data_IF_428798307429
#
_entry.id   IF_428798307429
#
_cell.length_a   1.000
_cell.length_b   1.000
_cell.length_c   1.000
_cell.angle_alpha   90.00
_cell.angle_beta   90.00
_cell.angle_gamma   90.00
#
_symmetry.space_group_name_H-M   'P 1'
#
loop_
_entity.id
_entity.type
_entity.pdbx_description
1 polymer ?
#
# COMPACT_ATOMS: atom_id res chain seq x y z
N UNK A 1 -2.26 -20.53 19.44
CA UNK A 1 -2.82 -19.10 19.13
C UNK A 1 -1.66 -18.14 19.77
N UNK A 2 -1.29 -17.76 18.71
CA UNK A 2 -0.25 -16.59 18.60
C UNK A 2 -0.75 -15.40 19.65
N UNK A 3 0.21 -15.45 20.89
CA UNK A 3 0.46 -14.23 21.76
C UNK A 3 0.70 -12.92 21.14
N UNK A 4 -0.26 -11.82 21.84
CA UNK A 4 0.04 -10.46 21.96
C UNK A 4 1.41 -10.44 21.85
N UNK A 5 1.95 -9.49 20.94
CA UNK A 5 3.24 -8.74 21.16
C UNK A 5 3.25 -7.57 20.91
N UNK A 6 3.73 -7.13 22.36
CA UNK A 6 4.04 -5.51 22.20
C UNK A 6 5.44 -4.83 21.87
N UNK A 7 5.26 -4.28 20.36
CA UNK A 7 6.21 -3.57 20.28
C UNK A 7 6.01 -2.28 20.50
N UNK A 8 7.39 -1.30 19.90
CA UNK A 8 7.53 0.13 20.22
C UNK A 8 7.85 0.62 18.51
N UNK A 9 7.07 1.39 17.58
CA UNK A 9 7.48 1.56 16.41
C UNK A 9 7.44 2.92 16.62
N UNK A 10 8.13 3.81 15.65
CA UNK A 10 8.98 5.19 15.62
C UNK A 10 8.31 5.36 14.61
N UNK A 11 7.32 6.77 14.12
CA UNK A 11 7.23 7.28 12.79
C UNK A 11 7.85 8.92 13.54
N UNK A 12 8.47 9.54 12.55
CA UNK A 12 8.51 10.82 12.44
C UNK A 12 9.05 11.32 13.78
N UNK A 13 9.70 10.85 14.36
CA UNK A 13 10.72 11.26 15.56
C UNK A 13 9.69 10.85 17.11
N UNK A 14 8.45 10.11 16.57
CA UNK A 14 7.64 9.69 17.80
C UNK A 14 7.80 8.78 18.08
N UNK A 15 7.87 7.81 19.16
CA UNK A 15 7.39 6.60 19.69
C UNK A 15 6.04 6.12 20.05
N UNK A 16 5.23 5.39 19.37
CA UNK A 16 4.17 4.64 19.10
C UNK A 16 4.50 3.25 19.98
N UNK A 17 3.68 2.86 21.31
CA UNK A 17 3.47 1.32 21.87
C UNK A 17 2.31 1.02 21.36
N UNK A 18 2.79 -0.25 20.34
CA UNK A 18 1.50 -0.99 19.77
C UNK A 18 1.65 -2.31 20.25
N UNK A 19 0.51 -3.00 20.67
CA UNK A 19 0.18 -4.32 20.59
C UNK A 19 -0.47 -5.42 19.16
N UNK A 20 0.38 -6.01 18.99
CA UNK A 20 -0.35 -6.89 17.34
C UNK A 20 0.14 -7.96 17.49
N UNK A 21 -0.52 -8.60 16.74
CA UNK A 21 -0.30 -10.53 16.46
C UNK A 21 1.30 -10.52 15.59
N UNK A 22 2.00 -11.55 16.10
CA UNK A 22 2.98 -11.98 15.36
C UNK A 22 3.32 -11.86 14.16
N UNK A 23 1.62 -12.37 13.02
CA UNK A 23 2.25 -12.35 11.81
C UNK A 23 1.82 -10.86 11.24
N UNK A 24 1.87 -9.94 11.92
CA UNK A 24 1.57 -8.05 11.33
C UNK A 24 3.04 -7.75 11.71
N UNK A 25 3.61 -8.04 12.65
CA UNK A 25 5.07 -7.40 12.87
C UNK A 25 5.73 -6.94 11.72
N UNK A 26 6.00 -7.70 10.58
CA UNK A 26 6.86 -7.37 9.87
C UNK A 26 6.13 -6.52 8.55
N UNK A 27 4.46 -6.55 8.75
CA UNK A 27 3.89 -5.29 7.91
C UNK A 27 4.19 -4.31 8.29
N UNK A 28 3.72 -3.77 9.47
CA UNK A 28 3.70 -2.38 10.23
C UNK A 28 5.66 -1.86 10.58
N UNK A 29 6.43 -3.03 10.78
CA UNK A 29 7.77 -2.20 10.37
C UNK A 29 8.26 -1.82 8.87
N UNK A 30 7.87 -2.54 8.21
CA UNK A 30 7.96 -2.29 6.62
C UNK A 30 6.96 -0.87 6.39
N UNK A 31 5.83 -0.97 7.33
CA UNK A 31 5.25 0.54 6.96
C UNK A 31 5.57 1.67 7.16
N UNK A 32 6.14 1.27 8.86
CA UNK A 32 7.08 2.39 9.03
C UNK A 32 8.24 2.79 8.45
N UNK A 33 8.66 2.01 7.93
CA UNK A 33 10.13 2.63 7.11
C UNK A 33 9.61 3.42 5.84
N UNK A 34 8.80 3.40 5.38
CA UNK A 34 8.37 3.62 4.32
C UNK A 34 7.52 4.75 4.17
N UNK A 35 6.63 5.15 5.58
CA UNK A 35 6.50 6.32 5.67
C UNK A 35 7.08 7.48 6.07
N UNK A 36 8.69 7.11 7.04
CA UNK A 36 10.15 7.86 7.33
C UNK A 36 10.22 8.30 5.93
N UNK A 37 10.69 7.12 5.11
CA UNK A 37 11.26 7.74 3.87
C UNK A 37 10.56 8.68 3.30
N UNK A 38 9.26 8.67 3.35
CA UNK A 38 8.03 9.60 2.58
C UNK A 38 8.30 10.83 3.44
N UNK A 39 8.31 11.12 4.17
CA UNK A 39 8.62 12.15 5.57
C UNK A 39 9.51 12.92 4.91
N UNK A 40 10.81 12.11 5.07
CA UNK A 40 11.96 12.39 4.50
C UNK A 40 12.20 13.70 2.88
N UNK A 41 11.52 12.56 2.37
CA UNK A 41 11.91 13.21 0.95
C UNK A 41 10.38 14.93 0.61
N UNK A 42 9.35 14.73 1.32
CA UNK A 42 8.39 15.77 1.52
C UNK A 42 9.26 16.86 2.06
N UNK A 43 9.94 16.58 3.21
CA UNK A 43 11.05 17.41 4.47
C UNK A 43 11.88 18.10 3.02
N UNK A 44 12.40 17.17 2.33
CA UNK A 44 13.45 17.72 1.56
C UNK A 44 13.09 18.56 0.11
N UNK A 45 12.13 18.22 -0.20
CA UNK A 45 11.36 18.59 -1.54
C UNK A 45 10.31 20.28 -1.28
N UNK A 46 9.97 19.85 -0.38
CA UNK A 46 9.15 21.29 0.28
C UNK A 46 9.66 21.82 1.71
N UNK A 47 9.61 22.90 1.98
CA UNK A 47 10.14 23.39 2.76
C UNK A 47 9.11 23.80 4.14
N UNK A 48 8.62 22.79 4.40
CA UNK A 48 7.06 22.65 4.87
C UNK A 48 7.79 22.43 6.61
N UNK A 49 7.72 23.07 7.37
CA UNK A 49 8.01 23.42 9.13
C UNK A 49 6.99 22.44 9.80
N UNK A 50 5.86 22.04 9.19
CA UNK A 50 5.13 21.43 10.09
C UNK A 50 4.83 19.86 9.95
N UNK A 51 5.29 18.69 10.79
CA UNK A 51 5.19 17.39 10.81
C UNK A 51 3.80 17.04 10.55
N UNK A 52 2.94 17.52 11.15
CA UNK A 52 1.71 17.24 11.20
C UNK A 52 1.33 17.43 9.53
N UNK A 53 1.68 18.42 8.91
CA UNK A 53 1.14 19.03 7.07
C UNK A 53 1.62 17.36 6.25
N UNK A 54 2.61 17.49 6.59
CA UNK A 54 3.98 16.30 5.71
C UNK A 54 2.97 14.93 6.54
N UNK A 55 2.82 14.73 7.68
CA UNK A 55 2.24 13.39 7.44
C UNK A 55 0.85 13.48 7.11
N UNK A 56 0.12 14.25 6.73
CA UNK A 56 -1.40 14.61 6.19
C UNK A 56 -0.76 14.56 4.72
N UNK A 57 -0.16 15.07 4.19
CA UNK A 57 0.56 14.97 2.61
C UNK A 57 0.88 13.58 2.50
N UNK A 58 1.62 12.46 3.34
CA UNK A 58 2.08 11.55 3.11
C UNK A 58 1.00 10.40 3.21
N UNK A 59 -0.39 10.38 4.09
CA UNK A 59 -1.83 10.01 4.15
C UNK A 59 -2.85 10.06 2.77
N UNK A 60 -2.54 11.40 2.65
CA UNK A 60 -3.00 11.42 1.25
C UNK A 60 -2.52 10.62 -0.13
N UNK A 61 -1.19 10.52 -0.17
CA UNK A 61 -0.48 10.30 -1.06
C UNK A 61 -0.38 8.68 -0.96
N UNK A 62 -0.93 7.87 0.00
CA UNK A 62 -1.17 6.34 0.21
C UNK A 62 -2.56 6.42 0.27
N UNK A 63 -3.59 6.73 0.43
CA UNK A 63 -4.94 6.91 -0.15
C UNK A 63 -5.00 6.83 -1.66
N UNK A 64 -4.18 8.09 -2.19
CA UNK A 64 -4.56 8.15 -3.94
C UNK A 64 -3.65 6.58 -4.34
N UNK A 65 -2.66 6.43 -3.66
CA UNK A 65 -1.78 4.97 -4.58
C UNK A 65 -2.64 3.78 -4.20
N UNK A 66 -4.14 3.73 -3.23
CA UNK A 66 -4.63 2.52 -3.03
C UNK A 66 -5.82 2.50 -3.77
N UNK A 67 -6.65 4.06 -4.01
CA UNK A 67 -7.63 4.11 -4.95
C UNK A 67 -6.90 3.93 -6.22
N UNK A 68 -5.86 4.36 -6.71
CA UNK A 68 -5.52 3.85 -8.15
C UNK A 68 -5.02 2.13 -8.05
N UNK A 69 -4.71 1.92 -7.30
CA UNK A 69 -4.69 -0.03 -7.56
C UNK A 69 -5.91 -0.47 -7.66
N UNK A 70 -6.86 0.16 -6.74
CA UNK A 70 -7.90 -0.46 -7.41
C UNK A 70 -8.45 -0.71 -8.34
N UNK A 71 -8.29 0.53 -9.29
CA UNK A 71 -8.74 1.15 -10.57
C UNK A 71 -7.42 -0.01 -11.29
N UNK A 72 -6.74 0.34 -11.23
CA UNK A 72 -5.85 -0.69 -12.44
C UNK A 72 -6.60 -2.21 -12.18
N UNK A 73 -6.62 -2.91 -11.20
CA UNK A 73 -6.91 -4.12 -10.64
C UNK A 73 -7.93 -4.05 -11.23
N UNK A 74 -9.28 -3.06 -11.37
CA UNK A 74 -10.75 -3.44 -12.41
C UNK A 74 -10.15 -3.58 -13.89
N UNK A 75 -8.99 -2.83 -14.33
CA UNK A 75 -8.77 -2.33 -16.12
C UNK A 75 -8.08 -3.79 -16.11
N UNK A 76 -7.18 -4.34 -14.93
CA UNK A 76 -6.49 -5.57 -15.48
C UNK A 76 -7.36 -7.04 -15.54
N UNK A 77 -8.55 -6.92 -14.55
CA UNK A 77 -9.24 -7.92 -14.74
C UNK A 77 -9.98 -7.99 -16.15
N UNK A 78 -10.49 -6.48 -16.51
CA UNK A 78 -11.28 -6.31 -17.46
C UNK A 78 -10.67 -6.80 -18.71
N UNK A 79 -9.16 -6.67 -19.09
CA UNK A 79 -8.37 -7.14 -20.29
C UNK A 79 -8.57 -8.76 -19.78
N UNK A 80 -8.39 -9.23 -18.41
CA UNK A 80 -8.04 -10.87 -18.76
C UNK A 80 -9.61 -11.21 -19.06
N UNK A 81 -10.52 -10.60 -18.92
CA UNK A 81 -12.00 -11.46 -19.64
C UNK A 81 -11.61 -11.59 -20.89
N UNK A 82 -11.59 -10.09 -21.66
CA UNK A 82 -11.36 -9.88 -22.82
C UNK A 82 -10.71 -11.13 -23.90
N UNK A 83 -9.16 -11.33 -22.87
CA UNK A 83 -8.85 -12.47 -23.24
C UNK A 83 -8.99 -14.20 -23.16
N UNK A 84 -9.66 -14.45 -22.36
CA UNK A 84 -10.14 -15.63 -22.13
C UNK A 84 -11.67 -15.39 -23.18
N UNK A 85 -11.91 -14.03 -23.17
CA UNK A 85 -13.23 -14.70 -24.49
C UNK A 85 -12.72 -15.17 -25.90
N UNK A 86 -11.63 -14.31 -26.02
CA UNK A 86 -10.84 -14.30 -27.15
C UNK A 86 -10.25 -15.74 -27.46
N UNK A 87 -9.72 -16.24 -26.36
CA UNK A 87 -9.04 -17.54 -26.64
C UNK A 87 -10.19 -19.04 -26.37
N UNK A 88 -11.84 -18.69 -25.81
CA UNK A 88 -12.96 -19.32 -25.97
C UNK A 88 -12.83 -19.63 -27.54
N UNK A 89 -12.93 -18.39 -28.25
CA UNK A 89 -13.55 -17.79 -29.52
C UNK A 89 -12.65 -19.18 -30.69
N UNK A 90 -11.31 -18.79 -30.41
CA UNK A 90 -10.60 -19.74 -31.19
C UNK A 90 -9.92 -21.20 -31.05
N UNK A 91 -10.85 -21.68 -29.65
CA UNK A 91 -11.05 -22.55 -29.31
C UNK A 91 -12.31 -23.46 -30.39
N UNK A 92 -13.11 -22.15 -29.94
CA UNK A 92 -14.73 -23.70 -31.00
C UNK A 92 -14.66 -22.99 -32.43
N UNK A 93 -13.70 -22.39 -32.85
CA UNK A 93 -13.35 -21.97 -34.34
C UNK A 93 -12.66 -23.59 -34.37
N UNK A 94 -11.92 -23.97 -33.76
CA UNK A 94 -10.75 -24.86 -34.20
C UNK A 94 -11.59 -26.17 -34.52
N UNK A 95 -12.89 -26.30 -33.30
CA UNK A 95 -13.64 -27.92 -32.92
C UNK A 95 -15.08 -27.63 -33.98
N UNK A 96 -14.80 -26.95 -35.18
CA UNK A 96 -16.00 -27.65 -36.30
C UNK A 96 -14.54 -27.55 -37.55
#
# INVERSE_FOLDING_TARGET
MSEPLKIKLTIADRLYPLTIQPEQEEGLRKASKKIEEMIKRFEKSYAVRDKQDVLAMCALQFAAQVEQQGLDESNDLVSLETRLKALDQLVALRTE
#
